data_IF_830499083057
#
_entry.id   IF_830499083057
#
_cell.length_a   1.000
_cell.length_b   1.000
_cell.length_c   1.000
_cell.angle_alpha   90.00
_cell.angle_beta   90.00
_cell.angle_gamma   90.00
#
_symmetry.space_group_name_H-M   'P 1'
#
loop_
_entity.id
_entity.type
_entity.pdbx_description
1 polymer ?
#
# COMPACT_ATOMS: atom_id res chain seq x y z
N UNK A 1 9.83 -37.77 -41.54
CA UNK A 1 10.72 -37.46 -40.36
C UNK A 1 8.92 -38.16 -39.31
N UNK A 2 9.32 -39.07 -38.90
CA UNK A 2 8.23 -39.49 -37.45
C UNK A 2 8.62 -39.04 -35.93
N UNK A 3 7.20 -37.90 -35.41
CA UNK A 3 8.33 -37.93 -34.14
C UNK A 3 7.18 -38.72 -33.46
N UNK A 4 8.14 -39.26 -32.20
CA UNK A 4 7.02 -40.91 -31.79
C UNK A 4 6.77 -40.16 -30.24
N UNK A 5 5.37 -40.09 -30.42
CA UNK A 5 4.40 -39.80 -28.73
C UNK A 5 4.65 -40.31 -27.77
N UNK A 6 5.98 -39.66 -26.77
CA UNK A 6 5.85 -39.98 -25.57
C UNK A 6 5.29 -40.18 -24.75
N UNK A 7 4.81 -41.39 -23.76
CA UNK A 7 3.57 -40.98 -23.02
C UNK A 7 4.48 -40.51 -21.60
N UNK A 8 3.33 -40.26 -20.75
CA UNK A 8 3.92 -39.94 -19.32
C UNK A 8 3.45 -40.63 -18.19
N UNK A 9 4.38 -41.60 -17.82
CA UNK A 9 4.44 -42.47 -16.26
C UNK A 9 3.43 -41.75 -15.46
N UNK A 10 2.45 -41.96 -15.01
CA UNK A 10 2.16 -42.09 -13.80
C UNK A 10 1.52 -43.26 -12.65
N UNK A 11 2.27 -43.53 -11.94
CA UNK A 11 2.45 -44.44 -10.90
C UNK A 11 2.56 -44.51 -9.75
N UNK A 12 2.44 -43.15 -8.82
CA UNK A 12 3.01 -43.02 -7.21
C UNK A 12 2.37 -44.05 -6.09
N UNK A 13 2.30 -45.10 -6.05
CA UNK A 13 1.82 -46.33 -5.36
C UNK A 13 3.04 -47.37 -5.09
N UNK A 14 4.09 -47.68 -5.77
CA UNK A 14 4.61 -48.76 -5.79
C UNK A 14 6.25 -48.19 -4.84
N UNK A 15 6.07 -47.56 -3.69
CA UNK A 15 7.40 -46.83 -2.43
C UNK A 15 6.58 -46.70 -1.06
N UNK A 16 5.96 -48.39 -0.66
CA UNK A 16 5.60 -48.66 -0.04
C UNK A 16 5.86 -50.64 0.13
N UNK A 17 6.85 -50.75 0.16
CA UNK A 17 7.49 -52.25 1.01
C UNK A 17 8.72 -52.49 0.97
N UNK A 18 8.78 -53.02 2.04
CA UNK A 18 10.40 -53.54 2.32
C UNK A 18 10.80 -53.10 3.87
N UNK A 19 10.46 -52.90 4.75
CA UNK A 19 10.61 -53.37 5.92
C UNK A 19 10.28 -54.52 6.88
N UNK A 20 11.37 -55.27 6.83
CA UNK A 20 11.38 -56.44 7.12
C UNK A 20 11.14 -56.50 9.44
N UNK A 21 10.06 -56.81 9.53
CA UNK A 21 10.29 -56.68 11.27
C UNK A 21 10.85 -58.19 11.44
N UNK A 22 11.65 -58.37 11.68
CA UNK A 22 12.30 -59.43 11.90
C UNK A 22 13.82 -60.11 12.20
N UNK A 23 14.53 -59.03 12.86
CA UNK A 23 15.81 -59.31 13.30
C UNK A 23 15.92 -58.68 14.98
N UNK A 24 15.45 -59.53 15.64
CA UNK A 24 15.79 -59.08 17.39
C UNK A 24 17.23 -59.98 17.35
N UNK A 25 18.53 -59.06 16.95
CA UNK A 25 19.74 -60.02 17.81
C UNK A 25 20.50 -59.41 19.09
N UNK A 26 19.73 -59.87 19.89
CA UNK A 26 20.56 -59.36 21.31
C UNK A 26 22.42 -59.62 20.82
N UNK A 27 22.85 -58.28 20.99
CA UNK A 27 24.45 -57.85 21.42
C UNK A 27 24.21 -57.74 22.77
N UNK A 28 24.83 -58.70 23.64
CA UNK A 28 25.68 -58.64 25.00
C UNK A 28 26.42 -57.50 25.20
N UNK A 29 26.59 -56.68 26.38
CA UNK A 29 27.15 -56.05 26.71
C UNK A 29 28.60 -55.36 26.76
N UNK A 30 28.94 -54.42 26.03
CA UNK A 30 29.86 -53.55 26.29
C UNK A 30 30.28 -53.02 27.53
N UNK A 31 30.39 -53.52 28.86
CA UNK A 31 30.88 -52.79 30.22
C UNK A 31 31.55 -51.50 30.08
N UNK A 32 30.63 -50.59 30.99
CA UNK A 32 30.81 -49.53 31.48
C UNK A 32 31.52 -48.31 31.34
N UNK A 33 30.98 -47.80 30.32
CA UNK A 33 31.36 -46.18 30.16
C UNK A 33 30.52 -45.35 31.13
N UNK A 34 31.19 -45.19 32.10
CA UNK A 34 31.01 -44.21 33.13
C UNK A 34 30.48 -42.81 32.40
N UNK A 35 28.96 -42.65 32.67
CA UNK A 35 28.86 -41.23 32.33
C UNK A 35 29.02 -40.40 32.95
N UNK A 36 29.83 -39.50 31.64
CA UNK A 36 30.43 -38.24 32.09
C UNK A 36 29.63 -37.45 32.40
N UNK A 37 30.33 -36.79 33.69
CA UNK A 37 29.06 -36.40 34.41
C UNK A 37 28.74 -34.25 33.77
N UNK A 38 28.32 -34.30 32.69
CA UNK A 38 27.78 -33.33 32.84
C UNK A 38 27.54 -32.57 33.17
N UNK A 39 28.19 -31.19 33.39
CA UNK A 39 28.33 -30.62 34.63
C UNK A 39 26.91 -30.08 34.93
N UNK A 40 26.86 -29.95 36.32
CA UNK A 40 25.24 -29.46 35.86
C UNK A 40 24.63 -28.09 36.00
N UNK A 41 25.95 -26.91 35.45
CA UNK A 41 25.76 -25.90 34.47
C UNK A 41 25.01 -26.22 33.14
N UNK A 42 25.56 -26.95 32.50
CA UNK A 42 24.95 -27.43 31.39
C UNK A 42 23.46 -27.74 30.87
N UNK A 43 22.92 -28.96 32.27
CA UNK A 43 21.95 -28.72 32.58
C UNK A 43 20.78 -27.91 33.00
N UNK A 44 21.34 -27.13 34.27
CA UNK A 44 20.03 -26.11 33.76
C UNK A 44 20.11 -24.63 32.81
N UNK A 45 21.18 -24.78 32.17
CA UNK A 45 21.17 -24.07 30.54
C UNK A 45 19.97 -24.44 29.80
N UNK A 46 20.16 -25.43 29.83
CA UNK A 46 19.64 -26.62 28.67
C UNK A 46 17.82 -26.20 29.34
N UNK A 47 17.88 -26.77 30.02
CA UNK A 47 16.23 -26.26 30.95
C UNK A 47 15.97 -24.90 31.20
N UNK A 48 16.75 -24.17 30.84
CA UNK A 48 16.22 -22.67 31.09
C UNK A 48 16.09 -22.25 29.98
N UNK A 49 16.67 -22.53 28.56
CA UNK A 49 16.24 -22.30 27.11
C UNK A 49 15.20 -23.49 26.99
N UNK A 50 14.91 -24.70 27.37
CA UNK A 50 13.76 -25.22 27.09
C UNK A 50 12.45 -23.91 27.29
N UNK A 51 12.20 -23.69 28.82
CA UNK A 51 11.36 -23.32 29.81
C UNK A 51 11.22 -21.73 28.61
N UNK A 52 12.08 -21.08 28.42
CA UNK A 52 12.31 -19.86 27.54
C UNK A 52 11.52 -19.87 25.98
N UNK A 53 11.65 -21.22 25.23
CA UNK A 53 11.30 -21.63 23.85
C UNK A 53 10.25 -22.08 24.47
N UNK A 54 9.86 -22.70 25.35
CA UNK A 54 8.03 -23.06 25.60
C UNK A 54 7.22 -22.36 25.66
N UNK A 55 7.82 -20.91 26.41
CA UNK A 55 6.90 -19.60 26.89
C UNK A 55 6.60 -19.22 25.38
N UNK A 56 8.24 -18.61 24.78
CA UNK A 56 7.67 -18.29 23.57
C UNK A 56 7.32 -19.21 22.11
N UNK A 57 6.81 -20.25 22.68
CA UNK A 57 5.68 -21.13 21.82
C UNK A 57 3.79 -20.99 22.37
N UNK A 58 3.69 -20.42 23.43
CA UNK A 58 2.47 -20.55 23.97
C UNK A 58 1.33 -19.31 24.04
N UNK A 59 1.80 -18.64 23.39
CA UNK A 59 1.20 -16.98 22.88
C UNK A 59 1.29 -16.50 21.58
N UNK A 60 1.43 -17.34 20.57
CA UNK A 60 2.61 -17.03 19.64
C UNK A 60 1.89 -17.20 17.80
N UNK A 61 0.61 -17.54 17.65
CA UNK A 61 0.11 -17.61 16.24
C UNK A 61 0.20 -15.86 15.80
N UNK A 62 -0.20 -15.21 16.84
CA UNK A 62 -0.42 -13.48 16.32
C UNK A 62 1.42 -13.30 16.50
N UNK A 63 1.78 -13.40 17.51
CA UNK A 63 3.58 -12.66 17.43
C UNK A 63 4.00 -13.13 16.36
N UNK A 64 4.43 -14.43 15.87
CA UNK A 64 5.08 -15.43 14.93
C UNK A 64 4.40 -15.17 13.81
N UNK A 65 3.46 -14.34 13.41
CA UNK A 65 3.02 -13.69 11.77
C UNK A 65 2.73 -12.30 11.93
N UNK A 66 3.17 -11.43 12.97
CA UNK A 66 4.21 -10.15 12.86
C UNK A 66 5.63 -10.51 12.89
N UNK A 67 6.05 -11.23 13.20
CA UNK A 67 7.75 -11.45 13.06
C UNK A 67 7.81 -12.06 11.76
N UNK A 68 6.79 -12.96 11.36
CA UNK A 68 6.62 -13.23 9.50
C UNK A 68 6.57 -12.48 8.71
N UNK A 69 5.70 -10.92 8.95
CA UNK A 69 5.51 -9.79 8.08
C UNK A 69 6.67 -9.14 8.16
N UNK A 70 7.21 -8.74 9.81
CA UNK A 70 8.74 -7.81 10.01
C UNK A 70 9.85 -8.27 9.05
N UNK A 71 9.75 -9.69 9.15
CA UNK A 71 11.00 -10.29 7.75
C UNK A 71 10.25 -10.26 6.52
N UNK A 72 9.36 -10.43 6.31
CA UNK A 72 9.09 -9.96 5.23
C UNK A 72 9.26 -8.49 4.51
N UNK A 73 9.42 -7.89 5.16
CA UNK A 73 9.28 -5.91 5.11
C UNK A 73 11.05 -5.68 5.17
N UNK A 74 11.75 -6.55 6.08
CA UNK A 74 13.64 -6.69 5.68
C UNK A 74 14.13 -6.27 4.47
N UNK A 75 13.09 -6.83 3.49
CA UNK A 75 13.88 -6.56 1.80
C UNK A 75 13.14 -6.31 1.24
N UNK A 76 13.78 -5.97 0.02
CA UNK A 76 12.99 -5.69 -1.22
C UNK A 76 13.69 -5.67 -2.41
N UNK A 77 13.35 -6.06 -3.24
CA UNK A 77 13.94 -6.51 -4.67
C UNK A 77 13.43 -6.64 -6.36
N UNK A 78 13.71 -6.12 -6.65
CA UNK A 78 12.70 -6.29 -8.46
C UNK A 78 13.19 -5.50 -9.11
N UNK A 79 12.51 -5.85 -10.30
CA UNK A 79 13.38 -5.17 -11.98
C UNK A 79 11.85 -4.08 -12.35
N UNK A 80 12.93 -3.04 -12.56
CA UNK A 80 12.03 -1.73 -13.09
C UNK A 80 12.24 -1.48 -14.83
N UNK A 81 11.31 -0.50 -15.14
CA UNK A 81 11.32 -0.54 -16.55
C UNK A 81 11.37 1.27 -16.56
N UNK A 82 12.10 1.51 -17.49
CA UNK A 82 11.87 2.83 -18.13
C UNK A 82 13.26 3.53 -16.79
N UNK A 83 13.92 2.46 -16.83
CA UNK A 83 15.51 3.02 -15.86
C UNK A 83 16.44 3.12 -16.24
N UNK A 84 17.12 4.27 -16.05
CA UNK A 84 18.96 4.88 -15.65
C UNK A 84 19.33 5.19 -15.19
N UNK A 85 20.51 4.91 -15.40
CA UNK A 85 21.66 5.23 -14.24
C UNK A 85 21.78 4.60 -13.21
N UNK A 86 22.36 4.52 -12.50
CA UNK A 86 22.52 4.01 -11.05
C UNK A 86 22.41 5.47 -9.53
N UNK A 87 21.75 4.64 -8.29
CA UNK A 87 22.05 5.18 -7.64
C UNK A 87 22.31 4.36 -6.11
N UNK A 88 22.30 4.81 -5.27
CA UNK A 88 22.75 4.01 -4.47
C UNK A 88 22.41 5.37 -2.87
N UNK A 89 21.55 4.67 -1.70
CA UNK A 89 20.83 5.37 -1.01
C UNK A 89 21.15 4.62 0.62
N UNK A 90 21.46 5.55 1.62
CA UNK A 90 22.35 4.91 2.82
C UNK A 90 20.72 5.88 3.87
N UNK A 91 20.09 5.26 4.41
CA UNK A 91 19.09 6.30 4.90
C UNK A 91 18.47 7.43 4.46
N UNK A 92 18.34 8.55 4.89
CA UNK A 92 18.20 9.97 4.68
C UNK A 92 19.11 10.39 2.90
N UNK A 93 20.29 10.01 3.22
CA UNK A 93 21.08 10.46 2.04
C UNK A 93 20.75 9.00 0.96
N UNK A 94 21.21 9.75 -0.14
CA UNK A 94 20.82 9.56 -1.59
C UNK A 94 21.98 10.12 -2.57
N UNK A 95 22.65 9.30 -3.39
CA UNK A 95 23.66 10.05 -4.02
C UNK A 95 23.57 8.92 -5.65
N UNK A 96 24.18 9.70 -6.27
CA UNK A 96 24.44 8.79 -7.88
C UNK A 96 23.39 9.82 -8.86
N UNK A 97 23.35 9.48 -10.34
CA UNK A 97 22.91 9.56 -11.42
C UNK A 97 22.00 8.43 -11.62
N UNK A 98 20.63 9.07 -11.20
CA UNK A 98 19.46 7.43 -11.59
C UNK A 98 18.24 8.54 -12.53
N UNK A 99 17.70 7.76 -12.91
CA UNK A 99 16.55 8.69 -13.64
C UNK A 99 15.48 7.47 -13.77
N UNK A 100 14.23 7.21 -13.28
CA UNK A 100 13.31 6.52 -13.70
C UNK A 100 11.69 7.26 -14.12
N UNK A 101 11.09 6.92 -14.85
CA UNK A 101 10.47 7.64 -15.48
C UNK A 101 8.39 7.62 -15.12
N UNK A 102 7.81 8.57 -14.81
CA UNK A 102 6.66 8.01 -14.10
C UNK A 102 5.76 6.64 -14.61
N UNK A 103 5.99 6.94 -16.28
CA UNK A 103 5.45 5.37 -16.85
C UNK A 103 6.13 4.27 -16.25
N UNK A 104 7.22 3.62 -15.73
CA UNK A 104 7.80 2.93 -15.26
C UNK A 104 7.27 1.71 -14.67
N UNK A 105 7.39 0.93 -15.06
CA UNK A 105 5.96 -0.12 -14.05
C UNK A 105 7.68 -0.43 -13.37
N UNK A 106 7.51 -1.29 -11.88
CA UNK A 106 8.23 -2.03 -11.06
C UNK A 106 7.66 -3.20 -11.15
N UNK A 107 8.30 -4.36 -11.07
CA UNK A 107 7.75 -6.00 -10.16
C UNK A 107 9.00 -5.99 -9.51
N UNK A 108 8.35 -6.82 -8.43
CA UNK A 108 9.03 -7.41 -7.12
C UNK A 108 9.03 -7.64 -5.79
N UNK A 109 9.35 -7.84 -4.89
CA UNK A 109 8.96 -8.22 -3.15
C UNK A 109 9.65 -6.90 -2.83
N UNK A 110 8.36 -6.13 -2.32
CA UNK A 110 8.69 -4.80 -1.41
C UNK A 110 7.43 -5.06 -0.28
N UNK A 111 8.10 -4.79 1.02
CA UNK A 111 7.50 -4.54 1.77
C UNK A 111 6.84 -6.44 2.16
N UNK A 112 7.54 -7.03 2.07
CA UNK A 112 6.54 -8.33 2.20
C UNK A 112 5.32 -8.57 1.41
N UNK A 113 5.17 -7.99 0.15
CA UNK A 113 4.39 -7.88 -0.82
C UNK A 113 5.04 -8.22 -2.57
N UNK A 114 4.41 -9.35 -3.04
CA UNK A 114 5.44 -9.26 -4.20
C UNK A 114 4.46 -9.21 -5.52
N UNK A 115 4.33 -7.83 -6.07
CA UNK A 115 3.53 -7.57 -6.67
C UNK A 115 3.88 -6.28 -7.92
N UNK A 116 3.22 -5.70 -8.66
CA UNK A 116 3.63 -4.47 -9.57
C UNK A 116 3.05 -3.40 -8.98
N UNK A 117 4.22 -2.29 -9.09
CA UNK A 117 4.11 -1.03 -8.62
C UNK A 117 4.72 -0.14 -9.42
N UNK A 118 3.72 1.42 -9.19
CA UNK A 118 4.60 2.48 -10.19
C UNK A 118 5.46 3.40 -8.91
N UNK A 119 6.86 3.82 -9.63
CA UNK A 119 7.25 4.57 -8.83
C UNK A 119 8.33 5.39 -9.69
N UNK A 120 8.30 6.67 -8.84
CA UNK A 120 9.08 7.67 -10.09
C UNK A 120 10.21 7.59 -8.87
N UNK A 121 11.34 8.43 -9.91
CA UNK A 121 12.85 8.67 -9.11
C UNK A 121 13.89 9.38 -9.63
N UNK A 122 13.95 10.43 -9.47
CA UNK A 122 15.13 11.13 -9.91
C UNK A 122 16.45 11.28 -8.90
N UNK A 123 17.61 11.30 -9.08
CA UNK A 123 19.09 11.59 -8.51
C UNK A 123 19.74 12.56 -9.46
N UNK A 124 20.40 13.20 -8.87
CA UNK A 124 21.67 14.20 -9.60
C UNK A 124 22.61 14.38 -8.06
N UNK A 125 23.32 13.64 -8.46
CA UNK A 125 24.66 13.83 -6.96
C UNK A 125 24.19 13.51 -6.00
N UNK A 126 23.71 14.12 -5.13
CA UNK A 126 23.52 14.23 -3.42
C UNK A 126 22.28 14.54 -3.19
N UNK A 127 21.23 14.94 -4.35
CA UNK A 127 20.36 15.42 -4.11
C UNK A 127 19.21 14.55 -4.62
N UNK A 128 18.32 13.93 -4.52
CA UNK A 128 17.14 13.17 -4.79
C UNK A 128 15.78 13.22 -4.56
N UNK A 129 14.74 12.62 -5.19
CA UNK A 129 13.24 12.55 -4.64
C UNK A 129 12.64 11.06 -5.27
N UNK A 130 12.28 10.73 -4.18
CA UNK A 130 11.49 9.27 -4.80
C UNK A 130 9.72 9.57 -4.74
N UNK A 131 8.80 9.32 -5.40
CA UNK A 131 7.71 9.01 -5.82
C UNK A 131 7.15 7.94 -5.35
N UNK A 132 6.23 6.77 -4.35
CA UNK A 132 5.86 5.75 -5.00
C UNK A 132 4.75 5.51 -4.51
N UNK A 133 3.99 5.10 -5.45
CA UNK A 133 2.44 4.88 -5.41
C UNK A 133 2.54 3.25 -5.03
N UNK A 134 1.25 3.08 -4.49
CA UNK A 134 1.36 1.73 -3.60
C UNK A 134 0.83 0.40 -4.59
N UNK A 135 0.71 -0.63 -4.50
CA UNK A 135 0.46 -1.84 -5.81
C UNK A 135 -0.54 -1.37 -6.51
N UNK A 136 -0.29 -1.38 -7.74
CA UNK A 136 -1.14 -1.22 -8.57
C UNK A 136 -2.02 -2.26 -8.85
N UNK A 137 -3.44 -1.88 -9.20
CA UNK A 137 -4.43 -2.32 -9.04
C UNK A 137 -4.33 -3.29 -9.81
N UNK A 138 -4.19 -4.83 -9.77
CA UNK A 138 -4.62 -5.97 -10.60
C UNK A 138 -5.12 -5.53 -11.77
N UNK A 139 -4.78 -5.45 -13.17
CA UNK A 139 -5.48 -5.21 -14.50
C UNK A 139 -5.60 -6.66 -14.45
N UNK A 140 -7.46 -6.81 -14.04
CA UNK A 140 -7.88 -7.62 -14.20
C UNK A 140 -7.48 -8.35 -15.20
N UNK A 141 -8.12 -9.66 -15.75
CA UNK A 141 -8.03 -10.01 -17.45
C UNK A 141 -8.80 -9.21 -18.17
N UNK A 142 -8.52 -8.36 -19.31
CA UNK A 142 -9.24 -7.91 -19.89
C UNK A 142 -10.52 -8.85 -20.18
N UNK A 143 -11.79 -8.31 -20.44
CA UNK A 143 -12.93 -8.69 -20.91
C UNK A 143 -13.21 -8.00 -21.84
N UNK A 144 -12.88 -7.02 -21.86
CA UNK A 144 -13.16 -6.26 -23.19
C UNK A 144 -12.48 -5.98 -23.96
N UNK A 145 -11.77 -6.42 -24.70
CA UNK A 145 -11.53 -6.58 -26.34
C UNK A 145 -12.13 -7.85 -26.76
N UNK A 146 -13.64 -7.04 -27.62
CA UNK A 146 -13.93 -8.19 -28.42
C UNK A 146 -13.08 -8.33 -29.61
N UNK A 147 -12.87 -9.88 -29.72
CA UNK A 147 -11.98 -10.29 -30.71
C UNK A 147 -11.93 -9.91 -32.61
N UNK A 148 -11.06 -9.24 -32.81
CA UNK A 148 -11.09 -8.41 -34.06
C UNK A 148 -10.35 -8.48 -35.10
N UNK A 149 -10.29 -10.40 -34.89
CA UNK A 149 -9.35 -10.93 -35.62
C UNK A 149 -10.61 -12.08 -36.45
N UNK A 150 -10.30 -12.66 -37.72
CA UNK A 150 -9.99 -13.35 -38.80
C UNK A 150 -11.89 -14.21 -39.19
N UNK A 151 -12.34 -13.11 -39.78
CA UNK A 151 -13.41 -14.28 -40.97
C UNK A 151 -12.18 -13.49 -42.15
N UNK A 152 -11.28 -14.71 -42.98
CA UNK A 152 -11.05 -14.50 -43.97
C UNK A 152 -11.06 -16.26 -44.61
N UNK A 153 -12.58 -16.35 -44.95
CA UNK A 153 -12.89 -17.34 -46.01
C UNK A 153 -12.42 -17.41 -47.23
N UNK A 154 -12.13 -17.99 -48.13
CA UNK A 154 -11.24 -17.94 -49.51
C UNK A 154 -12.52 -17.49 -50.69
N UNK A 155 -12.19 -16.95 -51.61
CA UNK A 155 -12.70 -17.37 -53.28
C UNK A 155 -11.74 -16.70 -54.78
N UNK A 156 -11.16 -17.49 -55.57
CA UNK A 156 -10.12 -17.19 -56.26
C UNK A 156 -10.15 -16.32 -57.03
N UNK A 157 -9.03 -15.85 -57.54
CA UNK A 157 -8.89 -15.22 -59.02
C UNK A 157 -10.08 -14.91 -59.89
N UNK A 158 -9.71 -13.92 -60.01
CA UNK A 158 -9.57 -13.07 -61.52
C UNK A 158 -9.02 -11.43 -61.98
N UNK A 159 -7.90 -11.70 -62.97
CA UNK A 159 -7.17 -10.58 -63.43
C UNK A 159 -7.90 -9.47 -63.79
N UNK A 160 -7.16 -8.43 -63.31
CA UNK A 160 -6.86 -7.21 -64.66
C UNK A 160 -6.22 -5.72 -64.49
N UNK A 161 -5.93 -5.50 -65.05
CA UNK A 161 -4.68 -3.98 -65.32
C UNK A 161 -5.34 -3.14 -64.54
N UNK A 162 -4.28 -2.16 -64.06
CA UNK A 162 -4.28 -0.92 -64.76
C UNK A 162 -3.74 0.22 -63.62
N UNK A 163 -2.30 1.14 -64.46
CA UNK A 163 -1.63 2.04 -63.71
C UNK A 163 -2.55 2.94 -63.21
N UNK A 164 -1.30 4.25 -62.49
CA UNK A 164 -1.81 4.93 -61.35
C UNK A 164 -2.25 6.63 -61.93
N UNK A 165 -3.16 6.85 -61.37
CA UNK A 165 -3.19 8.45 -61.35
C UNK A 165 -3.82 8.62 -59.38
N UNK A 166 -2.91 9.26 -58.57
CA UNK A 166 -3.05 10.98 -58.54
C UNK A 166 -4.44 11.40 -57.82
N UNK A 167 -4.19 12.28 -56.78
CA UNK A 167 -5.25 12.53 -56.26
C UNK A 167 -4.39 13.27 -54.70
N UNK A 168 -4.34 14.21 -54.55
CA UNK A 168 -4.42 15.04 -53.24
C UNK A 168 -5.99 15.33 -52.55
N UNK A 169 -5.59 15.02 -51.37
CA UNK A 169 -6.85 15.66 -50.48
C UNK A 169 -6.44 15.48 -49.32
N UNK A 170 -6.04 17.05 -48.82
CA UNK A 170 -6.95 18.09 -48.26
C UNK A 170 -7.38 17.61 -46.88
N UNK A 171 -6.58 18.09 -45.70
CA UNK A 171 -6.79 18.05 -44.29
C UNK A 171 -8.45 18.83 -44.03
N UNK A 172 -9.09 18.23 -43.32
CA UNK A 172 -10.10 18.90 -42.17
C UNK A 172 -10.25 18.31 -40.83
N UNK A 173 -9.78 19.52 -40.04
CA UNK A 173 -10.20 18.48 -38.73
C UNK A 173 -11.76 18.45 -38.56
N UNK A 174 -11.39 17.16 -37.85
CA UNK A 174 -13.25 16.80 -37.30
C UNK A 174 -13.15 17.01 -35.51
N UNK A 175 -13.58 17.79 -35.20
CA UNK A 175 -14.38 17.89 -34.02
C UNK A 175 -13.86 16.47 -32.84
N UNK A 176 -13.36 17.25 -31.79
CA UNK A 176 -14.00 16.90 -30.61
C UNK A 176 -13.99 15.99 -29.88
N UNK A 177 -12.96 15.41 -29.31
CA UNK A 177 -12.70 14.19 -28.07
C UNK A 177 -12.84 15.11 -26.42
N UNK A 178 -13.86 14.95 -25.94
CA UNK A 178 -13.60 15.77 -24.86
C UNK A 178 -12.71 15.09 -23.64
N UNK A 179 -11.31 15.69 -23.20
CA UNK A 179 -10.53 14.80 -22.45
C UNK A 179 -10.82 14.88 -21.28
N UNK A 180 -11.84 13.91 -20.60
CA UNK A 180 -11.78 13.62 -19.03
C UNK A 180 -10.84 12.66 -18.31
N UNK A 181 -9.80 13.76 -17.89
CA UNK A 181 -8.85 12.83 -17.00
C UNK A 181 -7.71 14.33 -16.63
N UNK A 182 -7.56 15.09 -17.71
CA UNK A 182 -6.67 16.00 -17.34
C UNK A 182 -6.19 16.66 -15.66
N UNK A 183 -5.37 15.97 -14.82
CA UNK A 183 -4.93 15.91 -14.15
C UNK A 183 -3.70 17.60 -13.76
N UNK A 184 -5.16 18.35 -12.97
CA UNK A 184 -4.07 19.98 -12.73
C UNK A 184 -2.76 20.36 -12.22
N UNK A 185 -2.36 20.60 -12.55
CA UNK A 185 -1.05 21.11 -11.88
C UNK A 185 -0.88 21.87 -10.44
N UNK A 186 -0.45 21.40 -9.69
CA UNK A 186 -0.46 22.42 -8.38
C UNK A 186 -0.72 24.06 -8.37
N UNK A 187 0.36 24.74 -9.09
CA UNK A 187 0.13 26.15 -9.69
C UNK A 187 -1.57 26.32 -10.43
N UNK A 188 -1.77 25.35 -10.79
CA UNK A 188 -3.18 25.40 -11.70
C UNK A 188 -4.84 25.16 -10.54
N UNK A 189 -3.95 24.49 -9.29
CA UNK A 189 -5.23 24.39 -8.37
C UNK A 189 -5.24 25.84 -7.27
N UNK A 190 -4.11 26.18 -7.50
CA UNK A 190 -3.59 27.50 -6.48
C UNK A 190 -4.60 28.71 -6.99
N UNK A 191 -4.29 28.75 -8.46
CA UNK A 191 -5.17 29.83 -9.13
C UNK A 191 -6.78 29.55 -9.37
N UNK A 192 -7.14 28.31 -9.29
CA UNK A 192 -8.37 28.06 -9.24
C UNK A 192 -8.62 28.39 -7.72
N UNK A 193 -8.45 28.20 -7.01
CA UNK A 193 -8.86 28.99 -5.32
C UNK A 193 -8.57 30.37 -5.45
N UNK A 194 -8.01 31.06 -5.97
CA UNK A 194 -7.91 32.12 -5.86
C UNK A 194 -9.07 32.96 -6.66
N UNK A 195 -9.38 32.23 -7.82
CA UNK A 195 -10.55 32.29 -8.40
C UNK A 195 -11.79 32.32 -8.09
N UNK A 196 -11.82 31.11 -6.80
CA UNK A 196 -13.17 31.07 -6.29
C UNK A 196 -13.58 32.08 -5.42
N UNK A 197 -12.12 32.77 -4.79
CA UNK A 197 -12.10 34.02 -3.47
C UNK A 197 -12.55 35.25 -3.98
N UNK A 198 -12.70 35.72 -5.76
CA UNK A 198 -12.93 36.79 -6.19
C UNK A 198 -14.50 37.04 -6.22
N UNK A 199 -14.65 38.22 -6.54
CA UNK A 199 -15.93 38.80 -6.21
C UNK A 199 -16.49 38.74 -8.11
N UNK A 200 -17.58 39.06 -8.05
CA UNK A 200 -17.95 38.70 -9.99
C UNK A 200 -17.39 40.56 -10.24
N UNK A 201 -17.38 41.33 -9.73
CA UNK A 201 -16.61 42.23 -10.16
C UNK A 201 -15.41 42.67 -10.63
N UNK A 202 -14.63 42.02 -9.48
CA UNK A 202 -13.02 41.72 -9.82
C UNK A 202 -12.98 40.87 -10.96
N UNK A 203 -13.19 40.13 -11.07
CA UNK A 203 -13.42 38.80 -12.74
C UNK A 203 -13.81 39.53 -13.41
N UNK A 204 -14.94 40.60 -13.40
CA UNK A 204 -14.44 41.36 -15.16
C UNK A 204 -13.68 42.74 -14.95
N UNK A 205 -12.52 42.74 -14.20
CA UNK A 205 -11.51 43.82 -14.41
C UNK A 205 -10.66 42.78 -14.87
N UNK A 206 -10.19 41.67 -14.51
CA UNK A 206 -9.43 41.06 -15.31
C UNK A 206 -8.90 41.31 -16.53
N UNK A 207 -8.03 40.52 -17.56
CA UNK A 207 -6.96 41.65 -18.88
C UNK A 207 -7.40 40.70 -19.40
N UNK A 208 -7.48 39.16 -18.55
CA UNK A 208 -8.03 37.70 -19.60
C UNK A 208 -9.64 37.32 -19.82
N UNK A 209 -10.16 38.04 -18.83
CA UNK A 209 -11.90 38.04 -19.27
C UNK A 209 -12.17 39.58 -20.33
N UNK A 210 -11.33 40.28 -20.32
CA UNK A 210 -11.66 41.42 -21.31
C UNK A 210 -11.60 41.54 -22.65
N UNK A 211 -10.29 40.01 -22.90
CA UNK A 211 -10.04 39.61 -24.47
C UNK A 211 -10.85 38.54 -24.89
N UNK A 212 -12.18 37.97 -23.83
CA UNK A 212 -12.88 37.16 -24.21
C UNK A 212 -14.18 38.03 -25.14
N UNK A 213 -15.04 36.79 -26.34
CA UNK A 213 -16.02 37.36 -27.14
C UNK A 213 -17.12 37.74 -25.89
N UNK A 214 -18.06 38.68 -25.92
CA UNK A 214 -18.94 38.40 -25.72
C UNK A 214 -20.02 37.83 -24.80
N UNK A 215 -20.01 36.79 -26.06
CA UNK A 215 -20.76 35.38 -25.69
C UNK A 215 -19.85 34.24 -24.83
N UNK A 216 -18.57 34.22 -24.53
CA UNK A 216 -17.71 33.59 -23.93
C UNK A 216 -17.95 34.43 -22.27
N UNK A 217 -17.77 35.71 -22.39
CA UNK A 217 -17.97 36.52 -21.01
C UNK A 217 -18.92 35.85 -20.66
N UNK A 218 -20.23 35.87 -21.16
CA UNK A 218 -21.65 35.15 -20.72
C UNK A 218 -21.59 34.40 -20.15
N UNK A 219 -20.76 32.56 -20.81
CA UNK A 219 -20.75 31.12 -20.52
C UNK A 219 -19.69 31.75 -19.13
N UNK A 220 -18.80 32.20 -19.10
CA UNK A 220 -18.07 32.04 -18.30
C UNK A 220 -18.17 32.42 -16.99
N UNK A 221 -19.30 33.68 -16.80
CA UNK A 221 -20.06 34.39 -16.05
C UNK A 221 -21.11 33.24 -15.65
N UNK A 222 -21.63 32.65 -15.77
CA UNK A 222 -22.78 31.48 -15.55
C UNK A 222 -21.83 30.01 -14.99
N UNK A 223 -20.98 29.95 -15.65
CA UNK A 223 -20.23 28.23 -14.87
C UNK A 223 -19.46 29.02 -13.47
N UNK A 224 -19.33 30.35 -13.52
CA UNK A 224 -18.22 30.79 -12.14
C UNK A 224 -19.82 31.44 -11.19
N UNK A 225 -20.81 31.51 -11.49
CA UNK A 225 -22.28 31.18 -10.41
C UNK A 225 -22.45 30.20 -10.31
N UNK A 226 -22.25 29.00 -10.98
CA UNK A 226 -22.93 27.61 -10.46
C UNK A 226 -21.94 27.15 -9.69
N UNK A 227 -20.59 27.06 -9.85
CA UNK A 227 -19.42 27.15 -8.96
C UNK A 227 -19.69 27.83 -7.87
N UNK A 228 -19.74 29.07 -7.29
CA UNK A 228 -19.97 29.87 -6.34
C UNK A 228 -21.31 29.44 -5.28
N UNK A 229 -22.29 28.60 -6.28
CA UNK A 229 -23.29 27.96 -5.78
C UNK A 229 -23.10 26.63 -4.96
N UNK A 230 -22.52 25.68 -5.43
CA UNK A 230 -22.32 24.66 -5.13
C UNK A 230 -21.24 24.34 -3.88
N UNK A 231 -20.51 25.34 -3.54
CA UNK A 231 -19.85 25.75 -2.52
C UNK A 231 -20.07 25.70 -1.71
N UNK A 232 -20.98 27.01 -1.74
CA UNK A 232 -22.15 27.58 -0.42
C UNK A 232 -23.21 26.61 0.41
N UNK A 233 -23.75 25.72 -0.86
CA UNK A 233 -24.64 24.64 0.05
C UNK A 233 -23.71 23.53 0.73
N UNK A 234 -22.65 23.65 0.49
CA UNK A 234 -21.73 22.27 1.91
C UNK A 234 -21.52 23.43 2.60
N UNK A 235 -20.94 24.78 2.70
CA UNK A 235 -20.48 25.44 3.78
C UNK A 235 -21.92 25.14 4.58
N UNK A 236 -23.04 25.28 4.42
CA UNK A 236 -24.31 25.84 5.35
C UNK A 236 -24.38 23.95 6.18
N UNK A 237 -24.38 22.99 5.45
CA UNK A 237 -24.36 21.83 5.64
C UNK A 237 -23.35 21.47 7.01
N UNK A 238 -21.89 22.19 6.66
CA UNK A 238 -20.72 21.61 7.55
C UNK A 238 -21.19 22.64 9.02
N UNK A 239 -21.45 24.36 8.70
CA UNK A 239 -22.22 25.01 9.80
C UNK A 239 -23.17 24.99 10.74
N UNK A 240 -23.86 23.88 10.27
CA UNK A 240 -25.02 22.89 11.45
C UNK A 240 -24.80 22.18 12.09
N UNK A 241 -23.01 21.76 12.15
CA UNK A 241 -22.81 20.34 12.98
C UNK A 241 -22.00 20.78 13.52
N UNK A 242 -21.59 21.82 14.62
CA UNK A 242 -20.57 22.44 15.58
C UNK A 242 -20.95 22.92 16.40
N UNK A 243 -22.74 23.32 16.71
CA UNK A 243 -22.61 24.47 18.57
C UNK A 243 -23.50 23.14 19.10
N UNK A 244 -23.04 22.00 19.76
CA UNK A 244 -23.64 20.87 20.26
C UNK A 244 -22.43 21.32 21.53
N UNK A 245 -22.21 21.30 22.96
CA UNK A 245 -21.11 21.11 23.75
C UNK A 245 -20.74 19.99 23.64
N UNK A 246 -19.52 19.49 23.50
CA UNK A 246 -19.08 18.14 23.13
C UNK A 246 -18.83 17.44 24.50
N UNK A 247 -19.75 16.46 24.81
CA UNK A 247 -19.56 15.81 26.30
C UNK A 247 -18.08 15.59 26.28
N UNK A 248 -17.51 15.36 27.67
CA UNK A 248 -16.18 15.06 27.83
C UNK A 248 -15.81 13.70 27.02
N UNK A 249 -14.77 13.36 26.38
CA UNK A 249 -14.50 11.68 25.90
C UNK A 249 -15.17 11.45 26.95
N UNK A 250 -14.72 10.01 27.10
CA UNK A 250 -15.00 8.80 28.27
C UNK A 250 -13.28 8.54 28.53
N UNK A 251 -12.61 8.89 27.61
CA UNK A 251 -11.26 9.25 28.67
C UNK A 251 -10.86 9.87 29.74
N UNK A 252 -11.74 11.85 29.42
CA UNK A 252 -11.36 12.68 30.17
C UNK A 252 -12.59 12.17 31.23
N UNK A 253 -14.01 11.37 30.99
CA UNK A 253 -14.30 10.84 31.94
C UNK A 253 -13.52 10.19 33.39
N UNK A 254 -12.51 9.51 32.80
CA UNK A 254 -12.17 7.86 33.45
C UNK A 254 -10.66 8.42 34.21
N UNK A 255 -10.44 9.79 33.94
CA UNK A 255 -9.39 10.06 34.82
C UNK A 255 -8.17 9.43 34.39
N UNK A 256 -8.05 8.13 33.58
CA UNK A 256 -6.59 7.54 33.22
C UNK A 256 -5.63 8.14 32.35
N UNK A 257 -5.00 9.05 32.64
CA UNK A 257 -3.66 10.02 32.12
C UNK A 257 -2.88 8.67 32.67
N UNK A 258 -2.44 8.36 31.35
CA UNK A 258 -1.77 7.30 31.84
C UNK A 258 -0.28 7.66 32.00
N UNK A 259 0.03 7.76 33.25
CA UNK A 259 1.46 8.39 34.24
C UNK A 259 2.64 7.25 33.81
N UNK A 260 3.60 7.22 32.86
CA UNK A 260 5.29 6.93 32.65
C UNK A 260 5.45 7.31 34.08
N UNK A 261 5.74 6.49 35.25
CA UNK A 261 7.01 6.97 36.30
C UNK A 261 8.03 6.31 35.38
N UNK A 262 8.99 7.57 35.23
CA UNK A 262 10.64 7.53 34.98
C UNK A 262 10.89 6.95 36.23
N UNK A 263 12.12 6.26 36.33
CA UNK A 263 12.58 5.68 37.35
C UNK A 263 13.67 6.67 37.99
N UNK A 264 13.32 8.07 37.75
CA UNK A 264 13.82 9.41 38.38
C UNK A 264 13.05 10.34 38.49
N UNK A 265 11.92 9.98 38.63
CA UNK A 265 10.20 10.76 39.55
C UNK A 265 10.15 11.49 39.27
N UNK A 266 10.49 12.58 37.73
CA UNK A 266 9.66 13.22 36.83
C UNK A 266 8.90 12.86 36.27
N UNK A 267 7.18 12.68 36.56
CA UNK A 267 5.90 12.70 35.64
C UNK A 267 5.69 13.60 35.11
N UNK A 268 6.11 13.44 33.41
CA UNK A 268 5.55 14.36 32.55
C UNK A 268 4.41 13.70 31.75
N UNK A 269 3.01 14.39 31.52
CA UNK A 269 1.77 14.27 30.93
C UNK A 269 2.06 14.60 29.59
N UNK A 270 1.97 12.95 29.13
CA UNK A 270 2.02 12.56 27.37
C UNK A 270 0.81 13.00 27.23
N UNK A 271 0.79 14.33 26.90
CA UNK A 271 0.42 15.55 25.32
C UNK A 271 0.32 13.86 24.20
N UNK A 272 -0.26 13.82 23.36
CA UNK A 272 -0.58 12.91 22.52
C UNK A 272 0.41 13.98 21.49
N UNK A 273 1.14 13.37 20.75
CA UNK A 273 1.92 14.40 19.98
C UNK A 273 1.12 14.01 18.56
N UNK A 274 0.26 15.28 18.70
CA UNK A 274 -0.01 15.26 17.16
C UNK A 274 0.87 15.26 16.42
N UNK A 275 0.52 14.40 15.07
CA UNK A 275 2.23 14.27 14.52
C UNK A 275 1.82 15.61 13.36
N UNK A 276 2.97 16.28 13.26
CA UNK A 276 3.42 17.33 13.11
C UNK A 276 3.10 17.63 11.08
N UNK A 277 2.56 16.70 10.52
CA UNK A 277 1.83 16.49 9.37
C UNK A 277 1.00 15.74 9.38
N UNK A 278 -0.69 16.14 9.31
CA UNK A 278 -1.63 15.47 9.49
C UNK A 278 -1.77 14.59 8.17
N UNK A 279 -2.21 13.59 7.92
CA UNK A 279 -2.35 12.61 6.84
C UNK A 279 -3.83 13.75 5.98
N UNK A 280 -3.55 14.21 4.82
CA UNK A 280 -4.72 14.38 4.04
C UNK A 280 -6.14 13.74 3.94
N UNK A 281 -7.32 13.98 4.21
CA UNK A 281 -8.51 13.02 4.50
C UNK A 281 -8.93 12.60 3.02
N UNK A 282 -7.74 12.70 2.42
CA UNK A 282 -8.25 11.48 0.82
C UNK A 282 -7.55 10.55 0.36
N UNK A 283 -8.34 9.04 0.32
CA UNK A 283 -8.11 8.20 -0.09
C UNK A 283 -7.15 7.69 -1.39
N UNK A 284 -6.41 8.03 -1.21
CA UNK A 284 -4.85 7.93 -1.94
C UNK A 284 -3.65 7.87 -1.63
N UNK A 285 -3.00 6.87 -2.06
CA UNK A 285 -1.90 6.53 -1.42
C UNK A 285 -0.79 7.83 -0.82
N UNK A 286 -0.61 7.80 0.86
CA UNK A 286 -0.25 9.15 1.11
C UNK A 286 1.19 9.88 0.65
N UNK A 287 0.41 11.04 -0.43
CA UNK A 287 1.47 11.97 -0.63
C UNK A 287 2.35 12.61 0.70
N UNK A 288 2.41 11.98 1.32
CA UNK A 288 3.13 12.60 2.42
C UNK A 288 4.93 11.86 2.14
N UNK A 289 5.46 12.00 3.20
CA UNK A 289 6.87 11.44 3.32
C UNK A 289 7.25 10.06 3.15
N UNK A 290 7.80 9.51 2.89
CA UNK A 290 8.36 8.06 2.80
C UNK A 290 7.90 7.73 4.55
N UNK A 291 7.91 6.34 4.42
CA UNK A 291 7.65 5.54 6.05
C UNK A 291 9.09 6.11 6.80
N UNK A 292 9.06 5.94 7.65
CA UNK A 292 10.22 6.43 8.60
C UNK A 292 11.46 4.97 8.71
N UNK A 293 10.58 3.75 7.95
CA UNK A 293 11.74 2.25 7.46
C UNK A 293 12.33 3.11 6.37
N UNK A 294 11.85 3.69 5.60
CA UNK A 294 12.90 4.19 4.13
C UNK A 294 13.45 4.85 4.22
N UNK A 295 13.36 6.25 5.30
CA UNK A 295 14.63 7.16 6.10
C UNK A 295 15.80 5.98 6.76
N UNK A 296 15.56 4.75 6.39
CA UNK A 296 16.86 3.45 7.53
C UNK A 296 17.00 2.58 6.49
N UNK A 297 16.94 2.76 5.17
CA UNK A 297 16.94 1.82 4.05
C UNK A 297 18.32 1.95 3.23
N UNK A 298 18.95 0.51 2.89
CA UNK A 298 20.40 0.93 2.46
C UNK A 298 19.92 -0.01 1.11
N UNK A 299 19.30 0.82 -0.17
CA UNK A 299 19.07 0.64 -1.15
C UNK A 299 19.81 1.39 -2.46
N UNK A 300 20.44 -0.06 -3.59
CA UNK A 300 21.36 0.20 -4.75
C UNK A 300 20.14 0.07 -5.90
N UNK A 301 20.42 1.06 -6.66
CA UNK A 301 19.32 1.28 -8.09
C UNK A 301 20.65 1.15 -9.24
N UNK A 302 20.30 -0.27 -10.20
CA UNK A 302 21.13 0.07 -11.52
C UNK A 302 19.95 -0.09 -12.80
N UNK A 303 20.12 0.66 -13.34
CA UNK A 303 19.49 0.53 -14.87
C UNK A 303 19.96 1.52 -15.95
N UNK A 304 19.74 0.05 -17.26
CA UNK A 304 20.33 0.99 -18.72
C UNK A 304 19.15 1.49 -20.11
N UNK A 305 17.86 0.61 -19.58
CA UNK A 305 16.76 0.62 -20.26
C UNK A 305 15.83 0.63 -18.80
N UNK A 306 15.77 -1.15 -18.35
CA UNK A 306 15.95 -1.80 -17.58
C UNK A 306 16.61 -1.96 -16.86
N UNK A 307 16.48 -1.80 -15.62
CA UNK A 307 16.97 -2.08 -14.13
C UNK A 307 16.38 -2.73 -13.15
N UNK A 308 17.22 -3.12 -12.05
CA UNK A 308 17.29 -3.68 -11.02
C UNK A 308 17.81 -3.00 -9.74
N UNK A 309 16.94 -3.04 -8.47
CA UNK A 309 16.95 -2.65 -7.23
C UNK A 309 16.72 -3.74 -6.35
N UNK A 310 18.12 -3.27 -5.44
CA UNK A 310 17.44 -4.38 -4.12
C UNK A 310 17.54 -3.45 -2.77
N UNK A 311 17.14 -3.16 -1.88
CA UNK A 311 16.81 -2.69 -0.84
C UNK A 311 17.05 -3.86 1.01
N UNK A 312 17.65 -3.24 1.68
CA UNK A 312 17.60 -3.78 2.83
C UNK A 312 16.87 -2.60 4.03
N UNK A 313 16.01 -2.46 4.91
CA UNK A 313 15.49 -1.40 5.77
C UNK A 313 15.42 -1.85 6.95
N UNK A 314 16.82 -1.42 7.51
CA UNK A 314 17.53 -1.50 8.96
C UNK A 314 16.33 -0.68 9.87
N UNK A 315 15.44 -0.17 9.53
CA UNK A 315 14.77 0.43 10.62
C UNK A 315 13.86 -0.96 11.14
N UNK A 316 13.13 -2.03 9.77
CA UNK A 316 12.06 -3.00 10.14
C UNK A 316 13.26 -4.26 10.76
N UNK A 317 14.19 -4.55 10.79
CA UNK A 317 15.06 -5.47 11.21
C UNK A 317 15.75 -4.40 12.69
N UNK A 318 15.55 -3.55 12.89
CA UNK A 318 15.94 -3.10 14.99
C UNK A 318 13.93 -3.39 14.97
N UNK A 319 13.33 -3.55 14.50
CA UNK A 319 11.69 -3.61 14.83
C UNK A 319 11.54 -5.16 15.09
N UNK A 320 12.25 -5.90 14.46
CA UNK A 320 12.30 -7.71 13.99
C UNK A 320 12.72 -8.06 15.89
N UNK A 321 14.25 -7.28 16.10
CA UNK A 321 14.79 -7.55 17.02
C UNK A 321 14.48 -7.33 18.39
N UNK A 322 13.70 -6.14 18.27
CA UNK A 322 13.51 -5.04 19.69
C UNK A 322 11.94 -6.10 19.88
N UNK A 323 11.18 -6.41 18.97
CA UNK A 323 10.10 -7.03 18.54
C UNK A 323 10.14 -8.83 19.75
N UNK A 324 11.16 -9.40 19.36
CA UNK A 324 12.28 -10.60 20.73
C UNK A 324 11.61 -10.17 21.57
N UNK A 325 11.42 -8.93 22.27
CA UNK A 325 11.81 -8.70 23.60
C UNK A 325 10.20 -7.77 24.23
N UNK A 326 9.78 -7.75 23.07
CA UNK A 326 8.18 -7.28 23.37
C UNK A 326 8.27 -5.97 22.92
N UNK A 327 9.22 -4.95 22.26
CA UNK A 327 9.24 -3.80 21.86
C UNK A 327 8.80 -3.65 20.19
N UNK A 328 8.44 -2.63 20.17
CA UNK A 328 7.95 -2.39 18.71
C UNK A 328 8.31 -0.67 18.53
N UNK A 329 8.98 -0.40 18.43
CA UNK A 329 9.77 1.02 17.87
C UNK A 329 9.13 1.97 16.65
N UNK A 330 8.95 0.83 15.90
CA UNK A 330 7.55 1.53 14.98
C UNK A 330 6.79 1.22 14.86
N UNK A 331 6.08 1.53 15.56
CA UNK A 331 4.61 1.25 16.14
C UNK A 331 3.67 0.71 14.73
N UNK A 332 4.21 0.20 13.71
CA UNK A 332 3.62 0.00 12.63
C UNK A 332 2.90 -2.01 12.90
N UNK A 333 3.49 -2.47 14.01
CA UNK A 333 3.19 -3.82 14.79
C UNK A 333 2.39 -3.36 15.76
N UNK A 334 1.20 -2.20 15.22
CA UNK A 334 0.34 -1.87 15.97
C UNK A 334 -0.88 -2.72 16.82
N UNK A 335 -0.96 -2.69 18.32
CA UNK A 335 -1.26 -3.95 18.87
C UNK A 335 -2.59 -4.21 18.43
N UNK A 336 -2.51 -5.49 17.37
CA UNK A 336 -2.99 -5.95 16.66
C UNK A 336 -4.94 -5.09 16.94
N UNK A 337 -5.26 -4.97 15.84
CA UNK A 337 -6.58 -4.17 16.64
C UNK A 337 -7.59 -5.66 16.08
N UNK A 338 -7.64 -6.50 16.93
CA UNK A 338 -8.71 -6.95 16.78
C UNK A 338 -8.56 -8.74 15.56
N UNK A 339 -7.22 -8.52 14.96
CA UNK A 339 -7.13 -8.99 13.76
C UNK A 339 -7.27 -9.17 12.52
N UNK A 340 -7.60 -7.18 12.27
CA UNK A 340 -7.85 -6.87 11.01
C UNK A 340 -6.83 -6.22 10.50
N UNK A 341 -6.36 -6.20 9.13
CA UNK A 341 -5.30 -5.64 8.37
C UNK A 341 -5.27 -4.00 8.59
N UNK A 342 -4.51 -3.31 8.16
CA UNK A 342 -4.83 -1.77 8.14
C UNK A 342 -5.41 -1.47 6.76
N UNK A 343 -5.19 -2.54 5.58
CA UNK A 343 -6.39 -2.56 4.64
C UNK A 343 -7.52 -2.53 4.94
N UNK A 344 -7.91 -3.61 5.82
CA UNK A 344 -9.33 -3.98 6.28
C UNK A 344 -10.05 -2.65 7.16
N UNK A 345 -8.83 -1.80 7.73
CA UNK A 345 -9.55 -0.46 8.07
C UNK A 345 -9.55 0.56 7.20
N UNK A 346 -8.77 0.81 6.26
CA UNK A 346 -8.95 1.99 5.28
C UNK A 346 -10.24 1.98 4.76
N UNK A 347 -10.57 3.18 4.36
CA UNK A 347 -12.01 3.28 4.14
C UNK A 347 -13.19 3.38 5.22
N UNK A 348 -13.28 3.04 6.24
CA UNK A 348 -14.23 2.72 7.17
C UNK A 348 -13.68 4.72 7.95
N UNK A 349 -14.99 4.67 8.10
CA UNK A 349 -15.09 6.06 9.24
C UNK A 349 -15.21 5.36 10.67
N UNK A 350 -14.58 6.17 11.56
CA UNK A 350 -14.35 6.54 12.64
C UNK A 350 -15.17 5.58 13.67
N UNK A 351 -16.40 5.78 13.34
CA UNK A 351 -17.58 5.41 13.99
C UNK A 351 -17.92 3.61 13.71
N UNK A 352 -17.20 3.21 12.70
CA UNK A 352 -17.19 2.05 11.62
C UNK A 352 -15.80 1.22 12.79
N UNK A 353 -14.83 2.00 12.50
CA UNK A 353 -13.81 1.47 13.46
C UNK A 353 -14.03 1.13 14.63
N UNK A 354 -14.75 2.22 15.74
CA UNK A 354 -15.19 1.78 16.87
C UNK A 354 -16.14 0.84 17.39
N UNK A 355 -17.12 0.85 16.61
CA UNK A 355 -17.97 -1.00 16.18
C UNK A 355 -16.96 -1.82 16.09
N UNK A 356 -16.43 -1.76 15.06
CA UNK A 356 -15.59 -3.10 14.60
C UNK A 356 -14.84 -3.44 16.06
N UNK A 357 -14.08 -2.59 16.81
CA UNK A 357 -13.36 -3.21 18.51
C UNK A 357 -14.99 -3.21 19.11
N UNK A 358 -15.84 -3.58 18.92
CA UNK A 358 -16.97 -3.84 19.89
C UNK A 358 -17.46 -5.31 19.35
N UNK A 359 -17.35 -5.77 18.27
CA UNK A 359 -17.98 -6.89 17.49
C UNK A 359 -16.66 -8.08 17.90
N UNK A 360 -17.38 -9.07 18.09
CA UNK A 360 -16.33 -10.70 17.93
C UNK A 360 -15.51 -10.68 16.38
N UNK A 361 -14.79 -12.10 16.21
CA UNK A 361 -14.12 -11.61 15.32
C UNK A 361 -14.98 -12.00 13.61
N UNK A 362 -15.34 -13.59 14.63
CA UNK A 362 -16.91 -13.54 13.24
C UNK A 362 -17.59 -12.75 12.72
N UNK A 363 -18.25 -11.53 13.39
CA UNK A 363 -19.56 -10.48 13.13
C UNK A 363 -18.04 -9.36 12.55
N UNK A 364 -17.39 -9.36 12.89
CA UNK A 364 -16.11 -8.55 12.01
C UNK A 364 -15.84 -8.52 10.64
N UNK A 365 -15.98 -10.17 10.22
CA UNK A 365 -15.72 -10.56 8.82
C UNK A 365 -17.19 -10.47 8.55
N UNK A 366 -18.07 -10.19 9.21
CA UNK A 366 -19.54 -9.73 8.61
C UNK A 366 -19.95 -8.76 7.97
N UNK A 367 -19.03 -7.38 9.11
CA UNK A 367 -19.31 -6.59 9.21
C UNK A 367 -18.80 -5.78 7.32
N UNK A 368 -17.26 -6.42 7.41
CA UNK A 368 -16.56 -6.27 6.71
C UNK A 368 -16.91 -6.58 5.13
N UNK A 369 -17.93 -7.56 4.81
CA UNK A 369 -18.40 -8.25 4.31
C UNK A 369 -19.77 -7.05 3.27
N UNK A 370 -20.30 -6.09 4.15
CA UNK A 370 -21.22 -5.42 4.10
C UNK A 370 -20.94 -4.34 3.14
N UNK A 371 -22.12 -4.18 2.09
CA UNK A 371 -21.57 -2.78 1.40
C UNK A 371 -21.52 -1.09 3.10
N UNK A 372 -20.92 -0.47 1.51
CA UNK A 372 -20.96 1.08 2.64
C UNK A 372 -22.52 1.41 3.55
N UNK A 373 -23.10 1.62 2.37
CA UNK A 373 -24.51 1.42 3.22
C UNK A 373 -24.63 0.81 4.05
N UNK A 374 -25.39 0.08 4.08
CA UNK A 374 -25.66 -1.16 4.96
C UNK A 374 -24.38 -1.09 6.24
N UNK A 375 -23.56 -0.73 6.44
CA UNK A 375 -23.13 -0.74 7.77
C UNK A 375 -23.14 0.68 8.25
N UNK A 376 -23.34 1.85 7.30
CA UNK A 376 -24.21 3.17 8.23
C UNK A 376 -25.55 3.12 8.63
N UNK A 377 -26.07 2.06 7.87
CA UNK A 377 -27.54 1.87 8.58
C UNK A 377 -27.16 0.90 9.83
N UNK A 378 -26.33 -0.16 9.86
CA UNK A 378 -26.05 -0.61 10.94
C UNK A 378 -26.17 0.30 12.33
N UNK A 379 -24.89 1.23 11.87
CA UNK A 379 -24.44 2.01 12.95
C UNK A 379 -25.68 3.04 13.23
N UNK A 380 -26.34 3.55 12.97
CA UNK A 380 -27.52 4.39 12.88
C UNK A 380 -28.32 4.00 13.76
N UNK A 381 -28.86 2.42 13.45
CA UNK A 381 -29.60 1.39 14.35
C UNK A 381 -29.51 1.44 16.00
N UNK A 382 -27.71 0.91 15.84
CA UNK A 382 -27.46 0.86 17.40
C UNK A 382 -27.65 2.40 18.01
N UNK A 383 -27.44 3.39 17.42
CA UNK A 383 -27.16 4.54 18.16
C UNK A 383 -28.51 4.94 18.22
N UNK A 384 -29.14 4.53 17.76
CA UNK A 384 -30.50 4.83 18.01
C UNK A 384 -31.24 3.24 19.00
N UNK A 385 -30.87 2.87 19.26
CA UNK A 385 -31.30 1.70 20.49
C UNK A 385 -30.98 1.99 21.80
N UNK A 386 -32.44 1.96 22.29
CA UNK A 386 -32.68 2.60 23.77
C UNK A 386 -32.08 1.74 25.09
#
# INVERSE_FOLDING_TARGET
MRFNKKRPASNIQDLARVADPGACKTITDPKGSQPGGQSPMLRASAIFLSVCFGLLSLQCATYWQNRGRDTGDLMSAGVQDQSYGMSLRFGPVKAGIHHKSAEGRDMGLRQGYVDRFQSESFVALILGSDILKGPLPQEGPDQSKPDETREKSNGPAATEDRKPSGGQNIDGPSDTASPEGATLSPEQLQQLETLKRMELEDIKKLPAFQNLSPDQQKQFIEQFKKLKESDSSNLEQDARKDSRPVPPSPMEIRGKTYRARSPLGTSVPFKEKNPLLKPGKEGSVSRGFASASYLTSVEIKLGLYGGVYFAIHLGEFVDLLAGLVGLDPMNDDGPFEDGLSRSDLEGLSDDERALLKQLTPEQREQFLKLDAEQRRQLIERQKNAP
#
